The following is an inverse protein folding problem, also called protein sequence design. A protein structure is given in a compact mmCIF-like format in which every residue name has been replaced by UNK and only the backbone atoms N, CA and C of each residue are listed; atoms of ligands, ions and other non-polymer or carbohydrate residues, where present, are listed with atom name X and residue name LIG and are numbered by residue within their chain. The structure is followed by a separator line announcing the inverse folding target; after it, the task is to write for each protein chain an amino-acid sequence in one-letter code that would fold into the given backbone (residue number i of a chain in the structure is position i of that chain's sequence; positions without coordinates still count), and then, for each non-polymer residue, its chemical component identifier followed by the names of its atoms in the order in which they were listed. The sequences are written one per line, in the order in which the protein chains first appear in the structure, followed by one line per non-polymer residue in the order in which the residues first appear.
data_IF_830330855045
#
_entry.id   IF_830330855045
#
_cell.length_a   1.000
_cell.length_b   1.000
_cell.length_c   1.000
_cell.angle_alpha   90.00
_cell.angle_beta   90.00
_cell.angle_gamma   90.00
#
_symmetry.space_group_name_H-M   'P 1'
#
loop_
_entity.id
_entity.type
_entity.pdbx_description
1 polymer ?
#
# COMPACT_ATOMS: atom_id res chain seq x y z
N UNK A 1 -4.82 13.33 14.26
CA UNK A 1 -5.74 13.02 12.75
C UNK A 1 -4.39 12.90 12.00
N UNK A 2 -4.86 12.01 10.75
CA UNK A 2 -3.91 12.02 9.59
C UNK A 2 -4.71 12.24 8.51
N UNK A 3 -4.04 12.92 7.89
CA UNK A 3 -4.45 12.77 6.40
C UNK A 3 -4.34 11.76 5.17
N UNK A 4 -4.45 11.36 3.43
CA UNK A 4 -4.49 10.43 3.20
C UNK A 4 -2.80 9.70 2.77
N UNK A 5 -1.86 10.75 3.22
CA UNK A 5 -0.57 10.35 2.59
C UNK A 5 0.02 9.89 3.64
N UNK A 6 -0.73 9.87 5.09
CA UNK A 6 -0.58 9.59 6.25
C UNK A 6 0.31 10.23 7.52
N UNK A 7 0.48 11.61 6.94
CA UNK A 7 1.01 12.76 7.43
C UNK A 7 0.36 13.00 9.25
N UNK A 8 0.81 13.46 9.99
CA UNK A 8 0.16 13.22 11.56
C UNK A 8 -0.34 15.39 11.27
N UNK A 9 -1.37 15.54 10.81
CA UNK A 9 -2.03 16.69 10.84
C UNK A 9 -2.69 17.53 11.72
N UNK A 10 -3.07 16.63 12.73
CA UNK A 10 -3.57 17.28 14.17
C UNK A 10 -3.03 16.34 15.36
N UNK A 11 -3.36 17.18 16.41
CA UNK A 11 -3.17 16.34 17.52
C UNK A 11 -4.13 16.99 18.75
N UNK A 12 -5.21 16.41 19.13
CA UNK A 12 -6.14 17.12 20.33
C UNK A 12 -5.22 17.72 21.43
N UNK A 13 -6.15 19.15 22.11
CA UNK A 13 -4.86 19.57 23.14
C UNK A 13 -3.52 19.67 23.02
N UNK A 14 -2.72 19.87 21.72
CA UNK A 14 -1.59 19.90 21.42
C UNK A 14 -1.33 20.97 22.23
N UNK A 15 -0.99 22.46 22.52
CA UNK A 15 -1.19 23.55 23.09
C UNK A 15 -1.45 23.20 24.32
N UNK A 16 -2.01 22.18 25.22
CA UNK A 16 -2.20 22.35 26.48
C UNK A 16 -1.49 20.96 27.25
N UNK A 17 -1.46 19.74 25.94
CA UNK A 17 -0.78 18.64 26.22
C UNK A 17 0.98 18.17 25.89
N UNK A 18 1.13 19.26 24.49
CA UNK A 18 2.63 19.49 24.14
C UNK A 18 3.24 20.36 24.00
N UNK A 19 2.43 21.84 24.27
CA UNK A 19 2.94 22.89 24.09
C UNK A 19 3.33 23.71 23.10
N UNK A 20 2.65 22.72 22.04
CA UNK A 20 2.96 22.90 20.84
C UNK A 20 4.58 23.08 20.02
N UNK A 21 5.07 22.02 21.19
CA UNK A 21 6.72 21.59 20.68
C UNK A 21 6.58 20.35 20.51
N UNK A 22 5.48 19.68 20.16
CA UNK A 22 5.46 18.37 18.87
C UNK A 22 5.87 18.78 18.19
N UNK A 23 6.92 18.22 16.97
CA UNK A 23 7.46 17.81 15.74
C UNK A 23 6.67 16.75 15.52
N UNK A 24 5.12 17.21 14.63
CA UNK A 24 4.41 16.21 13.76
C UNK A 24 5.25 15.35 12.92
N UNK A 25 5.98 16.16 11.69
CA UNK A 25 6.90 15.02 10.89
C UNK A 25 7.16 14.07 11.26
N UNK A 26 7.54 14.29 12.54
CA UNK A 26 8.59 12.33 12.95
C UNK A 26 7.25 11.56 13.48
N UNK A 27 6.27 12.04 13.57
CA UNK A 27 4.95 11.43 14.10
C UNK A 27 3.62 10.67 12.77
N UNK A 28 4.46 11.03 11.56
CA UNK A 28 3.58 10.30 10.73
C UNK A 28 3.21 8.61 10.80
N UNK A 29 2.24 8.26 10.24
CA UNK A 29 1.73 6.76 9.58
C UNK A 29 2.44 6.15 9.56
N UNK A 30 3.27 5.02 9.60
CA UNK A 30 4.07 3.88 9.20
C UNK A 30 3.68 3.93 7.91
N UNK A 31 4.65 4.46 6.91
CA UNK A 31 4.49 4.07 5.65
C UNK A 31 5.04 2.59 4.63
N UNK A 32 3.75 1.95 4.23
CA UNK A 32 4.92 0.80 3.52
C UNK A 32 5.86 1.14 2.64
N UNK A 33 7.36 0.76 2.70
CA UNK A 33 7.89 1.70 2.24
C UNK A 33 8.45 1.75 0.70
N UNK A 34 7.79 0.23 -0.13
CA UNK A 34 8.10 -0.13 -1.25
C UNK A 34 6.34 -0.76 -1.66
N UNK A 35 5.76 0.35 -2.17
CA UNK A 35 4.82 -0.44 -3.44
C UNK A 35 4.47 0.29 -4.89
N UNK A 36 4.49 -1.34 -5.53
CA UNK A 36 4.57 -1.26 -6.98
C UNK A 36 3.12 -1.58 -7.59
N UNK A 37 2.90 -1.07 -8.55
CA UNK A 37 1.63 -0.95 -9.06
C UNK A 37 2.17 -1.81 -10.91
N UNK A 38 0.94 -2.61 -10.59
CA UNK A 38 1.15 -3.33 -11.76
C UNK A 38 0.24 -4.01 -12.87
N UNK A 39 -0.24 -3.16 -14.00
CA UNK A 39 -1.89 -3.88 -14.81
C UNK A 39 -2.69 -3.46 -13.61
N UNK A 40 -3.06 -2.42 -12.91
CA UNK A 40 -3.88 -2.09 -12.03
C UNK A 40 -3.95 -2.54 -10.68
N UNK A 41 -3.03 -3.93 -10.36
CA UNK A 41 -2.76 -4.53 -9.07
C UNK A 41 -1.86 -3.73 -8.19
N UNK A 42 -1.76 -3.45 -7.10
CA UNK A 42 -0.77 -2.91 -5.71
C UNK A 42 -0.50 -3.91 -5.35
N UNK A 43 1.15 -4.04 -5.20
CA UNK A 43 2.10 -4.82 -4.21
C UNK A 43 2.49 -3.82 -3.26
N UNK A 44 2.65 -4.59 -1.94
CA UNK A 44 3.46 -3.77 -1.17
C UNK A 44 4.88 -4.68 -0.16
N UNK A 45 5.85 -3.94 -0.04
CA UNK A 45 6.56 -4.76 0.22
C UNK A 45 7.01 -3.75 1.71
N UNK A 46 7.33 -4.58 2.57
CA UNK A 46 8.51 -3.98 4.26
C UNK A 46 9.91 -4.02 3.79
N UNK A 47 10.41 -5.06 3.07
CA UNK A 47 11.70 -5.65 2.13
C UNK A 47 12.11 -3.93 1.64
N UNK A 48 13.63 -3.41 2.21
CA UNK A 48 13.67 -2.41 1.10
C UNK A 48 15.32 -3.14 0.39
N UNK A 49 15.86 -4.31 0.37
CA UNK A 49 16.93 -4.92 -0.09
C UNK A 49 16.59 -6.01 -1.26
N UNK A 50 15.43 -5.99 -1.95
CA UNK A 50 14.76 -6.83 -2.68
C UNK A 50 14.84 -6.03 -4.17
N UNK A 51 14.91 -7.10 -5.03
CA UNK A 51 14.69 -6.47 -6.67
C UNK A 51 13.21 -5.61 -6.54
N UNK A 52 13.24 -4.86 -7.57
CA UNK A 52 12.09 -3.98 -8.30
C UNK A 52 10.58 -4.76 -8.60
N UNK A 53 9.82 -4.75 -8.13
CA UNK A 53 8.74 -5.80 -8.42
C UNK A 53 8.23 -6.34 -9.63
N UNK A 54 8.77 -6.07 -11.10
CA UNK A 54 9.00 -6.88 -12.10
C UNK A 54 9.97 -7.62 -12.15
N UNK A 55 11.24 -7.25 -11.34
CA UNK A 55 12.31 -8.71 -11.70
C UNK A 55 11.86 -9.42 -10.71
N UNK A 56 11.05 -9.18 -9.75
CA UNK A 56 10.49 -10.21 -8.84
C UNK A 56 10.10 -11.15 -9.00
N UNK A 57 8.72 -10.72 -10.20
CA UNK A 57 8.28 -11.09 -10.61
C UNK A 57 8.27 -12.70 -11.97
N UNK A 58 9.89 -12.51 -12.47
CA UNK A 58 10.78 -12.93 -13.37
C UNK A 58 9.85 -13.64 -14.25
N UNK A 59 10.20 -14.97 -14.92
CA UNK A 59 9.28 -15.44 -15.69
C UNK A 59 7.75 -15.40 -15.56
N UNK A 60 7.24 -15.81 -14.64
CA UNK A 60 5.49 -15.53 -14.11
C UNK A 60 5.25 -14.22 -14.95
N UNK A 61 5.89 -12.99 -14.55
CA UNK A 61 5.22 -11.67 -15.81
C UNK A 61 4.57 -12.28 -16.93
N UNK A 62 5.03 -13.39 -18.05
CA UNK A 62 4.15 -13.56 -18.81
C UNK A 62 3.05 -13.89 -18.52
N UNK A 63 2.87 -15.24 -17.86
CA UNK A 63 1.54 -15.53 -17.42
C UNK A 63 0.71 -14.64 -16.64
N UNK A 64 0.78 -13.40 -15.91
CA UNK A 64 0.04 -12.71 -15.59
C UNK A 64 -0.17 -11.61 -16.67
N UNK A 65 0.42 -11.54 -17.05
CA UNK A 65 0.16 -10.51 -19.06
C UNK A 65 -0.69 -11.34 -19.42
N UNK A 66 -0.66 -12.16 -20.06
CA UNK A 66 -1.26 -13.65 -20.30
C UNK A 66 -2.98 -13.56 -19.80
N UNK A 67 -3.36 -13.13 -18.63
CA UNK A 67 -4.16 -13.22 -18.10
C UNK A 67 -4.78 -11.70 -17.69
N UNK A 68 -4.14 -10.96 -17.11
CA UNK A 68 -4.58 -9.36 -16.84
C UNK A 68 -4.10 -8.37 -18.10
N UNK A 69 -3.07 -8.51 -18.98
CA UNK A 69 -2.76 -7.29 -20.36
C UNK A 69 -3.89 -8.03 -21.19
N UNK A 70 -5.16 -8.20 -21.34
CA UNK A 70 -5.84 -8.96 -22.55
C UNK A 70 -6.70 -7.79 -23.32
N UNK A 71 -6.65 -7.13 -22.53
CA UNK A 71 -7.99 -5.51 -22.74
C UNK A 71 -7.55 -4.41 -22.76
N UNK A 72 -7.42 -3.41 -23.81
CA UNK A 72 -7.24 -2.34 -23.84
C UNK A 72 -7.20 -1.50 -21.97
N UNK A 73 -8.85 -1.53 -21.63
CA UNK A 73 -9.45 -1.22 -20.48
C UNK A 73 -9.15 -1.64 -19.41
N UNK A 74 -8.11 -2.83 -19.44
CA UNK A 74 -7.83 -3.24 -18.60
C UNK A 74 -8.35 -4.54 -17.46
N UNK A 75 -8.53 -4.18 -16.01
CA UNK A 75 -9.48 -5.10 -15.11
C UNK A 75 -9.86 -4.64 -14.10
N UNK A 76 -11.36 -5.12 -14.06
CA UNK A 76 -11.86 -4.66 -12.46
C UNK A 76 -12.49 -5.43 -11.66
N UNK A 77 -12.52 -5.07 -10.49
CA UNK A 77 -13.21 -5.70 -9.30
C UNK A 77 -14.47 -5.38 -9.36
N UNK A 78 -15.33 -6.26 -9.65
CA UNK A 78 -16.68 -6.36 -9.60
C UNK A 78 -17.21 -6.69 -7.56
N UNK A 79 -17.96 -5.93 -7.02
CA UNK A 79 -18.51 -5.85 -6.09
C UNK A 79 -17.66 -5.57 -4.59
N UNK A 80 -17.99 -6.04 -4.11
CA UNK A 80 -17.10 -6.44 -2.46
C UNK A 80 -16.80 -7.92 -2.26
N UNK A 81 -15.21 -7.37 -2.28
CA UNK A 81 -14.04 -8.96 -2.10
C UNK A 81 -14.93 -10.04 -1.17
N UNK A 82 -15.00 -10.94 -0.85
CA UNK A 82 -15.96 -12.12 -0.47
C UNK A 82 -14.67 -12.40 0.79
N UNK A 83 -15.26 -12.19 1.77
CA UNK A 83 -14.48 -12.45 3.24
C UNK A 83 -14.97 -13.56 4.27
N UNK A 84 -14.04 -14.34 4.16
CA UNK A 84 -14.21 -15.25 5.45
C UNK A 84 -12.94 -16.05 5.92
N UNK A 85 -13.23 -16.73 7.12
CA UNK A 85 -12.06 -17.32 8.14
C UNK A 85 -12.16 -18.98 8.02
N UNK A 86 -11.04 -19.36 7.50
CA UNK A 86 -10.74 -20.97 7.53
C UNK A 86 -10.00 -21.41 8.82
N UNK A 87 -9.95 -22.52 8.99
CA UNK A 87 -8.72 -23.01 10.20
C UNK A 87 -7.61 -23.68 9.55
N UNK A 88 -6.86 -22.80 8.66
CA UNK A 88 -5.58 -23.74 7.73
C UNK A 88 -4.81 -22.51 7.91
N UNK A 89 -3.23 -23.19 7.70
CA UNK A 89 -2.28 -22.76 6.95
C UNK A 89 -2.43 -22.12 5.36
#
# INVERSE_FOLDING_TARGET
AYDLEGNLINVPQEGRGYRNELDKDKWGAIKVPRIAEYKGFYFGTWDMEIPEFEEYLGDFKFFFDTHFDRWDDGFEVVGPVMRWVIDAN
#
